data_IF_346573511946
#
_entry.id   IF_346573511946
#
_cell.length_a   1.000
_cell.length_b   1.000
_cell.length_c   1.000
_cell.angle_alpha   90.00
_cell.angle_beta   90.00
_cell.angle_gamma   90.00
#
_symmetry.space_group_name_H-M   'P 1'
#
loop_
_entity.id
_entity.type
_entity.pdbx_description
1 polymer ?
#
# COMPACT_ATOMS: atom_id res chain seq x y z
N UNK A 1 18.91 9.66 7.86
CA UNK A 1 18.58 8.96 6.60
C UNK A 1 19.99 9.65 6.01
N UNK A 2 20.46 8.86 5.24
CA UNK A 2 21.36 8.20 4.55
C UNK A 2 20.80 8.98 3.05
N UNK A 3 22.18 9.14 2.43
CA UNK A 3 21.50 9.91 0.85
C UNK A 3 21.14 8.07 -0.22
N UNK A 4 22.08 7.02 0.34
CA UNK A 4 21.08 5.54 -0.15
C UNK A 4 19.53 5.18 0.15
N UNK A 5 19.15 5.51 1.61
CA UNK A 5 17.97 5.53 2.01
C UNK A 5 17.17 6.55 1.29
N UNK A 6 17.12 7.77 0.80
CA UNK A 6 16.44 8.53 0.19
C UNK A 6 16.57 7.99 -1.42
N UNK A 7 17.35 7.69 -1.75
CA UNK A 7 17.44 6.92 -3.22
C UNK A 7 16.51 6.16 -3.42
N UNK A 8 16.98 4.75 -2.29
CA UNK A 8 16.22 3.65 -2.45
C UNK A 8 14.36 4.24 -2.68
N UNK A 9 13.96 4.75 -1.51
CA UNK A 9 12.78 5.22 -0.77
C UNK A 9 12.06 5.81 -2.53
N UNK A 10 12.94 6.64 -2.46
CA UNK A 10 12.13 7.71 -3.67
C UNK A 10 12.31 6.96 -5.31
N UNK A 11 13.40 6.70 -5.55
CA UNK A 11 13.91 6.07 -7.19
C UNK A 11 13.08 5.03 -7.10
N UNK A 12 13.73 3.88 -6.46
CA UNK A 12 13.22 2.69 -6.54
C UNK A 12 11.81 1.95 -6.25
N UNK A 13 10.94 2.86 -4.74
CA UNK A 13 9.90 2.06 -3.85
C UNK A 13 9.08 3.50 -4.53
N UNK A 14 9.35 4.79 -4.90
CA UNK A 14 8.16 5.61 -5.08
C UNK A 14 8.41 6.03 -6.77
N UNK A 15 9.13 6.25 -7.45
CA UNK A 15 9.21 6.39 -9.09
C UNK A 15 8.73 5.15 -9.76
N UNK A 16 9.38 4.16 -9.30
CA UNK A 16 9.47 2.65 -9.65
C UNK A 16 7.90 2.05 -9.49
N UNK A 17 7.68 2.39 -8.51
CA UNK A 17 6.00 1.63 -8.25
C UNK A 17 4.87 2.54 -8.88
N UNK A 18 5.49 3.68 -8.70
CA UNK A 18 4.29 4.54 -9.54
C UNK A 18 3.97 4.16 -11.01
N UNK A 19 5.43 4.03 -11.58
CA UNK A 19 5.31 3.81 -13.42
C UNK A 19 4.40 2.54 -13.03
N UNK A 20 5.07 1.28 -12.54
CA UNK A 20 4.52 0.28 -12.71
C UNK A 20 2.65 0.18 -11.96
N UNK A 21 2.08 0.69 -11.22
CA UNK A 21 1.09 0.75 -11.19
C UNK A 21 0.15 1.93 -11.91
N UNK A 22 0.88 3.11 -12.80
CA UNK A 22 0.38 3.23 -13.98
C UNK A 22 -0.13 2.53 -14.64
N UNK A 23 0.60 1.49 -15.47
CA UNK A 23 0.79 0.95 -16.16
C UNK A 23 -0.26 0.08 -16.06
N UNK A 24 -0.12 -1.13 -14.71
CA UNK A 24 -1.02 -2.03 -14.42
C UNK A 24 -2.51 -1.75 -14.32
N UNK A 25 -3.16 -0.29 -14.08
CA UNK A 25 -4.18 -0.12 -13.60
C UNK A 25 -4.34 0.59 -14.85
N UNK A 26 -3.67 0.92 -16.06
CA UNK A 26 -4.13 1.27 -17.01
C UNK A 26 -4.55 -0.12 -17.92
N UNK A 27 -3.76 -0.86 -17.33
CA UNK A 27 -4.41 -2.46 -18.56
C UNK A 27 -5.78 -2.74 -17.75
N UNK A 28 -5.63 -3.31 -16.88
CA UNK A 28 -6.58 -3.35 -16.20
C UNK A 28 -8.14 -2.52 -15.99
N UNK A 29 -7.96 -0.70 -16.24
CA UNK A 29 -8.87 -0.32 -16.64
C UNK A 29 -9.26 -0.70 -17.97
N UNK A 30 -8.92 -1.08 -18.76
CA UNK A 30 -9.02 -1.36 -20.32
C UNK A 30 -9.86 -2.36 -20.08
N UNK A 31 -9.39 -3.49 -19.65
CA UNK A 31 -9.46 -4.84 -19.39
C UNK A 31 -11.10 -5.08 -19.26
N UNK A 32 -11.28 -4.39 -17.73
CA UNK A 32 -12.82 -4.25 -17.22
C UNK A 32 -13.85 -3.55 -17.78
N UNK A 33 -13.18 -2.07 -18.58
CA UNK A 33 -14.29 -1.55 -19.19
C UNK A 33 -14.18 -1.20 -20.80
N UNK A 34 -13.87 -2.23 -21.40
CA UNK A 34 -13.31 -2.10 -22.78
C UNK A 34 -14.75 -2.25 -23.76
N UNK A 35 -15.79 -2.63 -22.87
CA UNK A 35 -16.85 -3.09 -24.03
C UNK A 35 -17.86 -1.60 -23.37
N UNK A 36 -17.59 -0.84 -22.58
CA UNK A 36 -18.21 0.57 -22.42
C UNK A 36 -17.87 1.51 -22.93
N UNK A 37 -18.57 2.10 -23.80
CA UNK A 37 -18.46 3.71 -24.33
C UNK A 37 -18.03 4.54 -23.35
N UNK A 38 -18.92 4.76 -22.76
CA UNK A 38 -18.49 5.72 -21.09
C UNK A 38 -18.79 4.90 -19.77
N UNK A 39 -17.94 5.65 -18.59
CA UNK A 39 -18.18 5.03 -17.51
C UNK A 39 -19.05 6.36 -17.01
N UNK A 40 -19.98 6.03 -16.10
CA UNK A 40 -20.77 6.83 -14.83
C UNK A 40 -19.89 7.23 -14.01
N UNK A 41 -20.43 8.40 -13.14
CA UNK A 41 -19.89 8.42 -11.74
C UNK A 41 -20.47 7.31 -11.01
N UNK A 42 -21.71 6.96 -11.20
CA UNK A 42 -21.99 6.28 -10.12
C UNK A 42 -22.81 4.99 -10.26
N UNK A 43 -22.40 4.27 -9.89
CA UNK A 43 -23.30 2.90 -10.37
C UNK A 43 -22.15 1.20 -9.88
N UNK A 44 -22.81 0.29 -10.13
CA UNK A 44 -21.87 -0.70 -10.16
C UNK A 44 -20.65 -0.48 -10.38
N UNK A 45 -20.72 -0.45 -12.22
CA UNK A 45 -19.55 -0.21 -12.82
C UNK A 45 -18.96 1.15 -13.15
N UNK A 46 -18.11 2.09 -12.28
CA UNK A 46 -18.48 3.52 -12.04
C UNK A 46 -16.92 3.91 -11.22
N UNK A 47 -16.80 5.14 -11.80
CA UNK A 47 -15.49 5.53 -11.35
C UNK A 47 -15.34 5.53 -9.86
N UNK A 48 -16.77 5.58 -9.17
CA UNK A 48 -17.22 5.66 -7.62
C UNK A 48 -16.41 4.31 -7.42
N UNK A 49 -17.16 3.23 -7.81
CA UNK A 49 -16.96 1.85 -7.20
C UNK A 49 -15.33 1.53 -7.48
N UNK A 50 -14.51 1.55 -8.70
CA UNK A 50 -13.58 1.73 -8.84
C UNK A 50 -12.28 2.48 -8.06
N UNK A 51 -12.95 3.44 -7.78
CA UNK A 51 -11.65 4.47 -7.16
C UNK A 51 -11.88 3.95 -5.63
N UNK A 52 -13.23 3.60 -5.13
CA UNK A 52 -13.18 3.41 -3.49
C UNK A 52 -12.49 1.69 -3.55
N UNK A 53 -12.92 1.10 -4.56
CA UNK A 53 -11.82 -0.46 -4.64
C UNK A 53 -10.26 -0.34 -4.52
N UNK A 54 -9.95 0.64 -5.56
CA UNK A 54 -8.62 0.61 -5.57
C UNK A 54 -7.92 0.92 -4.81
N UNK A 55 -8.48 2.42 -3.62
CA UNK A 55 -7.31 3.02 -2.83
C UNK A 55 -7.42 1.96 -1.47
N UNK A 56 -8.84 0.87 -1.67
CA UNK A 56 -8.56 -0.32 -0.55
C UNK A 56 -7.33 -1.32 -1.07
N UNK A 57 -7.46 -1.55 -2.08
CA UNK A 57 -6.53 -2.60 -2.49
C UNK A 57 -5.08 -2.55 -3.01
N UNK A 58 -5.03 -1.50 -3.74
CA UNK A 58 -3.96 -1.20 -3.70
C UNK A 58 -2.63 -1.17 -2.23
N UNK A 59 -2.96 -0.25 -1.58
CA UNK A 59 -2.05 0.17 -0.33
C UNK A 59 -2.24 -1.67 0.56
N UNK A 60 -2.83 -2.39 0.47
CA UNK A 60 -3.23 -3.90 1.06
C UNK A 60 -2.38 -4.33 0.38
N UNK A 61 -2.09 -4.69 -0.94
CA UNK A 61 -1.27 -5.52 -1.89
C UNK A 61 0.39 -4.69 -2.00
N UNK A 62 0.54 -3.32 -1.96
CA UNK A 62 1.50 -3.04 -1.69
C UNK A 62 2.21 -3.20 -0.36
N UNK A 63 0.85 -3.27 0.71
CA UNK A 63 2.18 -3.47 1.89
C UNK A 63 2.30 -5.27 2.02
N UNK A 64 1.20 -5.90 2.01
CA UNK A 64 1.98 -7.09 1.53
C UNK A 64 3.36 -7.65 1.04
N UNK A 65 3.41 -7.20 -0.20
CA UNK A 65 4.54 -7.50 -0.90
C UNK A 65 5.61 -6.36 -1.03
N UNK A 66 5.61 -5.30 -0.07
CA UNK A 66 6.76 -4.61 -0.45
C UNK A 66 7.43 -4.70 1.36
N UNK A 67 6.88 -5.18 2.18
CA UNK A 67 6.83 -5.42 2.99
C UNK A 67 8.31 -6.81 3.23
N UNK A 68 8.04 -7.85 2.86
CA UNK A 68 9.02 -8.96 2.53
C UNK A 68 9.84 -8.59 1.68
N UNK A 69 9.92 -7.60 0.36
CA UNK A 69 10.83 -7.22 -0.53
C UNK A 69 12.10 -6.38 -0.08
N UNK A 70 11.37 -5.64 1.25
CA UNK A 70 12.13 -4.89 2.05
C UNK A 70 13.08 -4.88 2.76
N UNK A 71 12.23 -6.02 3.98
CA UNK A 71 13.01 -6.55 4.69
C UNK A 71 14.45 -7.32 4.01
N UNK A 72 13.87 -8.35 3.01
CA UNK A 72 14.66 -9.11 2.33
C UNK A 72 16.12 -8.21 1.56
N UNK A 73 15.28 -6.83 0.97
CA UNK A 73 17.31 -5.96 0.62
C UNK A 73 17.82 -5.57 1.90
N UNK A 74 17.44 -5.43 3.21
CA UNK A 74 17.69 -5.13 4.35
C UNK A 74 18.69 -6.63 4.90
N UNK A 75 18.59 -7.79 4.89
CA UNK A 75 19.06 -9.14 4.82
C UNK A 75 20.64 -9.40 4.14
N UNK A 76 19.78 -8.68 2.82
CA UNK A 76 21.21 -8.43 1.66
C UNK A 76 22.11 -7.59 1.86
N UNK A 77 22.04 -6.70 3.12
CA UNK A 77 22.82 -5.23 3.10
C UNK A 77 22.47 -4.74 1.81
N UNK A 78 21.74 -4.54 1.21
CA UNK A 78 21.64 -3.51 0.20
C UNK A 78 21.02 -2.42 0.65
N UNK A 79 19.90 -1.96 1.94
CA UNK A 79 20.14 -0.59 2.61
C UNK A 79 20.28 -1.32 4.59
N UNK A 80 20.77 -0.36 4.87
CA UNK A 80 20.74 -0.71 6.29
C UNK A 80 19.47 -0.29 7.03
N UNK A 81 19.92 -1.34 8.06
CA UNK A 81 18.57 -1.09 8.96
C UNK A 81 18.73 0.09 9.65
N UNK A 82 17.64 0.47 9.81
CA UNK A 82 17.40 1.79 10.68
C UNK A 82 17.48 2.15 12.11
N UNK A 83 17.33 0.73 12.93
CA UNK A 83 16.89 0.68 13.97
C UNK A 83 15.64 0.95 15.38
N UNK A 84 14.62 1.73 14.58
CA UNK A 84 13.63 2.31 15.30
C UNK A 84 13.14 1.65 15.71
N UNK A 85 12.50 1.74 17.61
CA UNK A 85 11.82 1.11 18.24
C UNK A 85 10.45 1.88 18.32
N UNK A 86 9.56 1.50 18.29
CA UNK A 86 8.12 1.52 18.47
C UNK A 86 8.00 2.57 19.82
N UNK A 87 8.87 2.99 20.69
CA UNK A 87 8.92 3.32 21.93
C UNK A 87 9.66 4.72 21.64
N UNK A 88 10.54 4.80 20.54
CA UNK A 88 10.83 6.15 20.56
C UNK A 88 10.44 6.82 19.12
N UNK A 89 9.49 5.67 18.31
CA UNK A 89 8.67 6.79 17.50
C UNK A 89 6.84 6.15 17.06
N UNK A 90 6.34 7.31 17.71
CA UNK A 90 5.40 7.48 17.75
C UNK A 90 3.91 6.47 16.60
N UNK A 91 4.42 6.99 15.92
CA UNK A 91 3.75 6.42 14.49
C UNK A 91 3.56 4.81 14.46
N UNK A 92 4.93 4.07 14.27
CA UNK A 92 5.36 2.81 14.56
C UNK A 92 4.37 1.87 16.12
N UNK A 93 4.44 2.59 16.86
CA UNK A 93 3.21 2.51 18.10
C UNK A 93 1.93 2.13 17.70
N UNK A 94 1.46 2.65 16.68
CA UNK A 94 0.21 2.95 16.32
C UNK A 94 -0.81 1.38 15.90
N UNK A 95 0.43 1.01 14.76
CA UNK A 95 0.31 0.21 13.39
C UNK A 95 -0.06 -1.44 14.25
N UNK A 96 -0.24 -2.05 13.69
CA UNK A 96 -0.28 -3.65 14.23
C UNK A 96 0.78 -4.25 13.91
N UNK A 97 1.19 -5.55 14.86
CA UNK A 97 2.22 -5.94 14.09
C UNK A 97 2.42 -6.60 13.26
N UNK A 98 1.02 -7.23 13.00
CA UNK A 98 0.86 -8.49 11.80
C UNK A 98 1.14 -7.48 10.43
N UNK A 99 1.47 -8.13 9.52
CA UNK A 99 1.57 -7.64 8.59
C UNK A 99 0.57 -7.33 7.30
N UNK A 100 -0.22 -8.31 7.65
CA UNK A 100 -1.98 -8.66 7.07
C UNK A 100 -2.73 -7.24 8.24
N UNK A 101 -2.74 -7.30 8.84
CA UNK A 101 -3.69 -6.52 9.94
C UNK A 101 -3.30 -5.14 9.92
N UNK A 102 -2.15 -4.90 9.60
CA UNK A 102 -1.07 -3.18 9.02
C UNK A 102 -1.70 -2.86 7.73
N UNK A 103 -1.60 -4.29 6.85
CA UNK A 103 -1.43 -3.82 5.51
C UNK A 103 -3.49 -3.63 5.09
N UNK A 104 -4.21 -3.86 6.16
CA UNK A 104 -5.55 -4.04 6.16
C UNK A 104 -5.96 -2.11 6.65
N UNK A 105 -5.39 -1.82 7.82
CA UNK A 105 -5.58 -0.75 8.49
C UNK A 105 -4.98 0.63 7.38
N UNK A 106 -3.73 -0.03 6.85
CA UNK A 106 -3.34 1.47 5.80
C UNK A 106 -4.27 1.27 5.00
N UNK A 107 -5.09 0.06 4.37
CA UNK A 107 -6.21 0.08 2.56
C UNK A 107 -7.35 1.12 3.46
N UNK A 108 -7.91 0.77 4.38
CA UNK A 108 -8.91 1.61 5.05
C UNK A 108 -8.77 2.69 5.07
N UNK A 109 -7.77 2.86 5.73
CA UNK A 109 -7.02 4.91 5.53
C UNK A 109 -7.02 5.25 4.20
N UNK A 110 -6.13 4.86 3.83
CA UNK A 110 -6.69 5.05 2.40
C UNK A 110 -7.66 5.27 1.80
N UNK A 111 -8.79 4.60 2.08
CA UNK A 111 -9.84 4.48 1.44
C UNK A 111 -10.64 5.60 2.09
N UNK A 112 -10.74 5.44 3.62
CA UNK A 112 -11.07 6.75 3.97
C UNK A 112 -11.32 7.81 3.55
N UNK A 113 -9.82 8.61 3.18
CA UNK A 113 -9.24 9.49 2.94
C UNK A 113 -9.07 9.66 1.40
N UNK A 114 -9.02 9.08 0.51
CA UNK A 114 -8.38 9.36 -0.33
C UNK A 114 -9.31 9.12 -1.48
N UNK A 115 -11.06 7.83 -1.42
CA UNK A 115 -11.75 8.02 -2.08
C UNK A 115 -12.35 9.21 -1.99
N UNK A 116 -13.51 9.25 -0.69
CA UNK A 116 -14.30 10.80 -0.64
C UNK A 116 -13.69 12.26 -1.61
N UNK A 117 -12.43 12.42 -1.20
CA UNK A 117 -11.30 13.18 -1.54
C UNK A 117 -11.35 13.56 -3.34
N UNK A 118 -11.06 12.48 -4.21
CA UNK A 118 -11.30 12.21 -5.34
C UNK A 118 -12.85 12.11 -5.36
N UNK A 119 -13.64 11.28 -5.09
CA UNK A 119 -15.15 11.45 -5.47
C UNK A 119 -15.63 13.24 -5.42
N UNK A 120 -15.22 14.01 -4.11
CA UNK A 120 -15.70 15.40 -4.21
C UNK A 120 -15.19 16.03 -5.12
N UNK A 121 -14.02 15.71 -6.19
CA UNK A 121 -13.28 16.86 -7.22
C UNK A 121 -13.79 16.13 -7.93
N UNK A 122 -14.38 15.03 -8.48
CA UNK A 122 -14.90 15.01 -9.70
C UNK A 122 -16.20 15.08 -9.70
N UNK A 123 -17.25 15.23 -8.57
CA UNK A 123 -18.32 15.48 -8.27
C UNK A 123 -17.98 17.44 -8.60
N UNK A 124 -17.33 17.86 -8.08
CA UNK A 124 -17.16 19.76 -8.38
C UNK A 124 -16.74 20.06 -9.60
N UNK A 125 -16.23 19.09 -10.51
CA UNK A 125 -15.65 19.28 -11.71
C UNK A 125 -16.99 19.05 -12.60
N UNK A 126 -18.39 18.77 -12.26
CA UNK A 126 -19.69 18.30 -12.63
C UNK A 126 -19.32 17.25 -13.86
N UNK A 127 -18.35 16.10 -13.40
CA UNK A 127 -18.55 14.75 -14.55
C UNK A 127 -19.10 13.96 -14.06
N UNK A 128 -20.63 13.62 -14.68
CA UNK A 128 -21.66 12.55 -14.62
C UNK A 128 -20.26 11.50 -15.41
N UNK A 129 -19.85 11.77 -16.38
CA UNK A 129 -19.11 10.44 -17.22
C UNK A 129 -18.14 10.67 -17.20
N UNK A 130 -17.02 9.68 -17.96
CA UNK A 130 -16.00 10.10 -18.50
C UNK A 130 -15.53 8.64 -19.84
N UNK A 131 -15.46 9.20 -21.26
CA UNK A 131 -15.08 8.09 -21.86
C UNK A 131 -14.14 6.95 -21.69
N UNK A 132 -14.02 5.95 -21.93
CA UNK A 132 -13.17 4.64 -21.79
C UNK A 132 -11.92 5.54 -21.48
N UNK A 133 -11.00 5.77 -22.59
CA UNK A 133 -9.71 6.47 -22.69
C UNK A 133 -9.53 7.64 -21.52
N UNK A 134 -10.47 8.26 -21.39
CA UNK A 134 -10.26 9.24 -19.95
C UNK A 134 -10.61 8.47 -18.95
N UNK A 135 -11.38 7.48 -18.73
CA UNK A 135 -11.19 6.82 -17.11
C UNK A 135 -10.32 5.72 -16.92
N UNK A 136 -9.96 5.33 -17.96
CA UNK A 136 -8.16 4.93 -17.95
C UNK A 136 -6.78 5.52 -17.86
N UNK A 137 -7.10 6.67 -17.97
CA UNK A 137 -6.14 7.79 -17.64
C UNK A 137 -6.60 7.99 -16.56
N UNK A 138 -7.14 8.34 -15.61
CA UNK A 138 -7.89 9.02 -14.56
C UNK A 138 -7.55 7.88 -13.55
N UNK A 139 -7.80 6.66 -13.82
CA UNK A 139 -7.46 5.30 -12.84
C UNK A 139 -5.97 5.16 -13.02
N UNK A 140 -5.35 5.66 -14.08
CA UNK A 140 -3.92 5.03 -13.81
C UNK A 140 -3.02 5.98 -13.37
N UNK A 141 -3.06 7.14 -13.16
CA UNK A 141 -2.76 8.09 -12.55
C UNK A 141 -3.19 8.46 -11.34
N UNK A 142 -4.27 7.95 -11.38
CA UNK A 142 -4.81 7.91 -9.84
C UNK A 142 -4.12 6.92 -8.66
N UNK A 143 -4.18 5.61 -9.45
CA UNK A 143 -3.46 4.43 -8.73
C UNK A 143 -1.81 4.84 -8.69
N UNK A 144 -1.07 5.79 -9.46
CA UNK A 144 0.08 5.84 -9.92
C UNK A 144 1.01 6.68 -8.50
N UNK A 145 -0.22 7.83 -8.23
CA UNK A 145 -0.25 8.67 -6.99
C UNK A 145 0.05 8.42 -5.98
N UNK A 146 -0.88 7.19 -6.13
CA UNK A 146 -1.63 6.22 -4.17
C UNK A 146 -0.04 5.50 -3.85
N UNK A 147 0.17 4.80 -5.13
CA UNK A 147 1.35 3.93 -5.05
C UNK A 147 3.10 4.98 -5.03
N UNK A 148 2.97 6.19 -5.21
CA UNK A 148 4.24 6.89 -4.83
C UNK A 148 4.45 7.50 -3.68
N UNK A 149 3.07 7.42 -2.84
CA UNK A 149 3.19 7.70 -1.64
C UNK A 149 2.74 6.75 -0.63
N UNK A 150 2.06 5.93 -0.72
CA UNK A 150 1.95 4.39 0.12
C UNK A 150 3.49 3.87 0.39
N UNK A 151 3.71 3.47 -1.40
CA UNK A 151 5.09 2.16 -1.15
C UNK A 151 6.08 2.81 -0.31
N UNK A 152 6.50 3.65 -0.86
CA UNK A 152 8.20 4.46 0.11
C UNK A 152 7.57 4.06 1.88
N UNK A 153 6.67 5.27 2.24
CA UNK A 153 5.95 4.81 3.81
C UNK A 153 6.22 3.45 4.41
N UNK A 154 5.53 2.35 3.10
CA UNK A 154 5.16 0.90 3.40
C UNK A 154 6.62 0.10 3.53
N UNK A 155 7.73 0.94 2.64
CA UNK A 155 9.28 0.24 2.42
C UNK A 155 9.90 0.77 3.62
N UNK A 156 9.84 1.99 3.88
CA UNK A 156 10.28 3.25 5.16
C UNK A 156 10.45 2.07 6.71
N UNK A 157 8.55 1.82 6.84
CA UNK A 157 8.71 1.04 8.07
C UNK A 157 8.95 -0.26 7.86
N UNK A 158 9.09 -0.73 6.93
CA UNK A 158 9.49 -2.46 7.07
C UNK A 158 10.97 -2.59 6.94
N UNK A 159 11.70 -1.06 6.71
CA UNK A 159 13.60 -1.37 6.71
C UNK A 159 13.42 -1.16 8.61
N UNK A 160 12.40 0.33 8.50
CA UNK A 160 12.60 0.72 10.71
C UNK A 160 12.85 -0.35 11.68
N UNK A 161 11.77 -1.64 11.55
CA UNK A 161 10.98 -2.75 12.11
C UNK A 161 12.22 -3.74 12.19
N UNK A 162 13.11 -4.00 11.05
CA UNK A 162 14.33 -4.77 10.71
C UNK A 162 13.98 -6.11 10.60
N UNK A 163 14.75 -6.73 10.45
CA UNK A 163 14.77 -8.50 10.16
C UNK A 163 13.64 -9.35 11.03
N UNK A 164 13.89 -9.22 12.41
CA UNK A 164 13.65 -9.88 13.68
C UNK A 164 11.60 -9.56 13.98
N UNK A 165 11.46 -8.69 13.69
CA UNK A 165 10.10 -8.44 14.30
C UNK A 165 8.44 -9.60 13.72
N UNK A 166 9.48 -10.68 12.48
CA UNK A 166 8.32 -11.77 12.33
C UNK A 166 8.85 -12.36 12.91
N UNK A 167 9.22 -13.14 13.92
CA UNK A 167 10.10 -14.41 14.22
C UNK A 167 9.36 -13.89 16.23
N UNK A 168 9.14 -13.24 16.64
CA UNK A 168 8.79 -12.38 17.87
C UNK A 168 7.17 -13.10 17.95
N UNK A 169 6.51 -13.19 16.79
CA UNK A 169 4.99 -13.39 16.64
C UNK A 169 4.94 -14.77 16.65
N UNK A 170 5.79 -15.49 16.18
CA UNK A 170 5.70 -17.40 15.68
C UNK A 170 5.93 -17.98 17.49
N UNK A 171 7.04 -17.23 18.14
CA UNK A 171 7.93 -17.42 19.43
C UNK A 171 6.72 -17.80 20.59
N UNK A 172 5.98 -16.44 20.43
CA UNK A 172 5.27 -16.73 21.47
C UNK A 172 4.18 -17.85 21.59
N UNK A 173 3.12 -18.32 20.82
CA UNK A 173 2.50 -19.34 20.49
C UNK A 173 3.53 -20.35 20.83
N UNK A 174 4.51 -21.22 20.76
CA UNK A 174 5.14 -22.44 21.43
C UNK A 174 5.17 -22.08 22.59
N UNK A 175 5.37 -21.44 23.51
CA UNK A 175 5.76 -21.63 25.20
C UNK A 175 4.68 -21.82 26.06
N UNK A 176 3.56 -22.25 26.08
CA UNK A 176 2.55 -22.66 27.25
C UNK A 176 2.17 -24.48 26.71
N UNK A 177 2.88 -24.94 26.58
CA UNK A 177 2.93 -26.25 26.41
C UNK A 177 3.96 -27.05 26.93
N UNK A 178 4.73 -27.15 28.65
CA UNK A 178 4.98 -27.79 29.11
C UNK A 178 5.36 -27.61 30.68
N UNK A 179 4.49 -27.85 31.59
CA UNK A 179 5.39 -27.75 32.80
C UNK A 179 6.01 -29.28 32.73
N UNK A 180 6.81 -29.80 33.49
CA UNK A 180 7.14 -30.55 34.54
C UNK A 180 6.67 -31.19 35.41
N UNK A 181 5.71 -31.78 35.57
CA UNK A 181 5.69 -32.34 36.94
C UNK A 181 7.29 -33.04 37.43
N UNK A 182 7.92 -32.68 38.52
CA UNK A 182 8.48 -33.58 38.69
C UNK A 182 8.19 -33.70 40.15
N UNK A 183 8.26 -34.88 40.95
CA UNK A 183 7.97 -35.97 42.45
C UNK A 183 8.92 -35.07 43.20
#
# INVERSE_FOLDING_TARGET
MSPTHRRYLLLEQGIGSAVFNFALNAVIAWLMFRTADEVPLWGRQSIAADTIGTSLILPLMTCLIVTPVARRHVRAGKVAWLGWTRESHAPLGWLPRGTFARALVIGLVCMAALSPMTLLIVTWLHLESLSLSRFVLFKASFAALEALVVTPLVALWAIAEGPEAGKAGFSAHRGTGSSPLFH
#
